data_IF_554445203628
#
_entry.id   IF_554445203628
#
_cell.length_a   1.000
_cell.length_b   1.000
_cell.length_c   1.000
_cell.angle_alpha   90.00
_cell.angle_beta   90.00
_cell.angle_gamma   90.00
#
_symmetry.space_group_name_H-M   'P 1'
#
loop_
_entity.id
_entity.type
_entity.pdbx_description
1 polymer ?
#
# COMPACT_ATOMS: atom_id res chain seq x y z
N UNK A 1 -0.81 -15.45 -17.44
CA UNK A 1 0.55 -14.97 -17.92
C UNK A 1 1.80 -15.38 -17.35
N UNK A 2 2.42 -16.16 -17.79
CA UNK A 2 3.83 -16.68 -16.89
C UNK A 2 4.81 -15.73 -16.85
N UNK A 3 6.09 -15.55 -15.93
CA UNK A 3 6.54 -15.13 -15.15
C UNK A 3 7.58 -15.43 -16.38
N UNK A 4 8.59 -14.33 -16.55
CA UNK A 4 9.90 -14.63 -17.05
C UNK A 4 10.92 -15.66 -16.00
N UNK A 5 11.98 -15.95 -16.82
CA UNK A 5 12.86 -16.83 -15.56
C UNK A 5 13.29 -16.09 -14.88
N UNK A 6 13.42 -14.51 -15.12
CA UNK A 6 14.51 -13.23 -14.73
C UNK A 6 13.52 -13.63 -13.08
N UNK A 7 12.06 -13.14 -13.86
CA UNK A 7 11.24 -12.43 -12.65
C UNK A 7 10.95 -13.90 -11.60
N UNK A 8 10.52 -15.05 -12.36
CA UNK A 8 10.59 -16.40 -11.61
C UNK A 8 11.95 -16.15 -10.82
N UNK A 9 13.39 -15.98 -10.87
CA UNK A 9 14.31 -16.54 -10.34
C UNK A 9 14.21 -15.18 -8.79
N UNK A 10 13.58 -14.19 -9.11
CA UNK A 10 13.13 -12.86 -7.96
C UNK A 10 11.97 -13.78 -7.15
N UNK A 11 10.74 -14.51 -7.28
CA UNK A 11 10.37 -14.92 -7.18
C UNK A 11 10.52 -15.83 -5.84
N UNK A 12 11.30 -16.19 -6.46
CA UNK A 12 11.84 -17.59 -5.58
C UNK A 12 12.67 -17.43 -4.11
N UNK A 13 13.50 -16.48 -4.52
CA UNK A 13 14.48 -15.77 -3.22
C UNK A 13 13.50 -15.09 -2.26
N UNK A 14 12.27 -14.73 -2.34
CA UNK A 14 11.16 -13.78 -1.14
C UNK A 14 10.13 -15.35 -1.05
N UNK A 15 9.91 -16.39 -1.72
CA UNK A 15 9.03 -17.14 -1.68
C UNK A 15 8.85 -17.73 -0.13
N UNK A 16 9.27 -17.22 0.55
CA UNK A 16 9.46 -17.61 2.51
C UNK A 16 9.01 -16.62 2.98
N UNK A 17 8.69 -15.33 2.45
CA UNK A 17 7.76 -13.95 3.21
C UNK A 17 6.30 -14.52 2.21
N UNK A 18 5.84 -15.18 1.84
CA UNK A 18 4.39 -15.23 1.17
C UNK A 18 3.63 -16.11 2.46
N UNK A 19 2.58 -15.43 2.16
CA UNK A 19 1.11 -15.96 3.16
C UNK A 19 0.44 -17.60 2.81
N UNK A 20 0.99 -18.55 3.01
CA UNK A 20 0.07 -19.90 2.73
C UNK A 20 -0.57 -19.62 0.70
N UNK A 21 -1.71 -19.55 0.62
CA UNK A 21 -1.74 -19.43 -0.53
C UNK A 21 -1.72 -18.03 -0.97
N UNK A 22 -0.79 -17.25 -0.65
CA UNK A 22 -0.49 -16.12 -1.42
C UNK A 22 -0.10 -15.85 -3.06
N UNK A 23 -0.47 -15.38 -3.59
CA UNK A 23 -0.02 -15.51 -5.22
C UNK A 23 0.28 -13.95 -5.65
N UNK A 24 1.80 -14.19 -6.40
CA UNK A 24 2.17 -13.54 -6.80
C UNK A 24 1.70 -12.74 -8.38
N UNK A 25 1.37 -11.42 -8.69
CA UNK A 25 0.52 -11.22 -9.84
C UNK A 25 2.01 -10.33 -10.76
N UNK A 26 2.71 -10.09 -9.65
CA UNK A 26 4.12 -9.10 -10.44
C UNK A 26 5.25 -9.22 -9.81
N UNK A 27 6.32 -8.76 -10.22
CA UNK A 27 7.67 -8.71 -9.95
C UNK A 27 8.46 -7.39 -10.54
N UNK A 28 8.88 -6.67 -9.39
CA UNK A 28 10.02 -5.93 -10.38
C UNK A 28 11.31 -6.17 -9.59
N UNK A 29 12.64 -4.83 -9.22
CA UNK A 29 13.67 -4.84 -8.50
C UNK A 29 13.70 -3.28 -9.00
N UNK A 30 14.14 -2.83 -7.61
CA UNK A 30 14.44 -1.32 -7.53
C UNK A 30 15.35 -0.91 -6.29
N UNK A 31 15.86 0.50 -5.93
CA UNK A 31 15.96 0.39 -4.78
C UNK A 31 15.63 1.68 -3.89
N UNK A 32 14.98 0.65 -3.29
CA UNK A 32 13.85 0.64 -1.97
C UNK A 32 14.73 2.05 -1.15
N UNK A 33 13.87 3.04 -1.27
CA UNK A 33 14.07 4.01 -0.21
C UNK A 33 12.91 4.02 0.84
N UNK A 34 13.75 3.41 2.42
CA UNK A 34 12.74 3.84 3.32
C UNK A 34 13.25 4.80 4.71
N UNK A 35 12.24 5.95 5.18
CA UNK A 35 12.35 6.77 6.30
C UNK A 35 12.04 6.03 7.82
N UNK A 36 12.93 6.20 8.54
CA UNK A 36 12.23 5.79 9.76
C UNK A 36 13.31 6.87 10.69
N UNK A 37 12.95 7.45 11.82
CA UNK A 37 12.89 8.44 12.42
C UNK A 37 14.10 9.16 12.07
N UNK A 38 13.46 9.93 10.94
CA UNK A 38 14.73 10.50 10.35
C UNK A 38 15.57 10.15 9.41
N UNK A 39 16.06 9.06 9.72
CA UNK A 39 17.03 8.20 8.85
C UNK A 39 16.35 7.30 7.35
N UNK A 40 17.73 8.02 6.23
CA UNK A 40 17.10 7.16 4.94
C UNK A 40 17.86 6.14 4.60
N UNK A 41 17.46 5.69 4.54
CA UNK A 41 17.84 4.10 4.01
C UNK A 41 17.66 3.61 2.44
N UNK A 42 18.57 3.46 1.92
CA UNK A 42 18.68 3.33 0.39
C UNK A 42 19.53 1.39 0.04
N UNK A 43 18.80 0.75 -0.08
CA UNK A 43 18.58 -0.72 -0.58
C UNK A 43 18.14 -1.10 -1.36
N UNK A 44 18.88 -1.54 -2.18
CA UNK A 44 18.78 -2.38 -3.48
C UNK A 44 18.08 -3.54 -3.27
N UNK A 45 16.25 -4.10 -4.03
CA UNK A 45 15.82 -5.09 -3.32
C UNK A 45 14.55 -5.34 -4.27
N UNK A 46 13.30 -6.12 -4.17
CA UNK A 46 12.45 -6.55 -5.12
C UNK A 46 11.38 -5.87 -4.80
N UNK A 47 10.80 -5.75 -5.55
CA UNK A 47 9.10 -5.50 -5.30
C UNK A 47 8.19 -6.71 -5.83
N UNK A 48 7.30 -7.57 -4.68
CA UNK A 48 6.38 -8.39 -5.43
C UNK A 48 4.88 -7.66 -5.21
N UNK A 49 4.21 -7.51 -6.34
CA UNK A 49 2.38 -7.70 -6.12
C UNK A 49 2.31 -8.71 -5.94
N UNK A 50 1.15 -8.88 -4.79
CA UNK A 50 0.72 -9.80 -4.68
C UNK A 50 -1.32 -10.01 -4.70
N UNK A 51 -1.96 -10.85 -4.66
CA UNK A 51 -3.10 -11.11 -4.55
C UNK A 51 -3.96 -10.08 -3.35
N UNK A 52 -3.12 -9.73 -2.13
CA UNK A 52 -3.34 -9.54 -1.40
C UNK A 52 -3.00 -8.54 -0.88
N UNK A 53 -1.03 -7.77 -1.19
CA UNK A 53 -0.61 -7.22 -0.32
C UNK A 53 0.75 -6.57 -1.60
N UNK A 54 1.00 -5.51 -1.59
CA UNK A 54 2.79 -5.12 -1.96
C UNK A 54 3.90 -5.44 -0.99
N UNK A 55 4.88 -6.09 -1.17
CA UNK A 55 5.76 -6.74 -0.76
C UNK A 55 7.27 -6.77 -0.90
N UNK A 56 7.85 -5.55 -0.28
CA UNK A 56 9.51 -5.04 -0.74
C UNK A 56 10.42 -6.07 -0.02
N UNK A 57 11.04 -6.64 -0.69
CA UNK A 57 11.89 -7.59 -0.42
C UNK A 57 13.44 -7.13 -0.24
N UNK A 58 14.11 -6.54 0.70
CA UNK A 58 15.61 -6.51 0.76
C UNK A 58 16.48 -7.77 1.50
N UNK A 59 17.43 -7.80 0.50
CA UNK A 59 18.09 -9.11 1.42
C UNK A 59 19.09 -8.02 2.39
N UNK A 60 19.63 -8.57 3.30
CA UNK A 60 21.03 -7.72 4.28
C UNK A 60 21.95 -9.14 4.39
N UNK A 61 22.93 -8.87 4.81
CA UNK A 61 24.10 -9.89 5.19
C UNK A 61 23.74 -10.27 6.56
N UNK A 62 23.23 -11.68 6.83
CA UNK A 62 22.89 -12.28 8.09
C UNK A 62 21.68 -12.55 7.67
N UNK A 63 20.57 -12.14 6.53
CA UNK A 63 19.22 -11.79 7.01
C UNK A 63 18.40 -11.17 5.85
N UNK A 64 17.23 -10.29 6.09
CA UNK A 64 16.42 -9.75 4.97
C UNK A 64 15.62 -9.10 5.91
N UNK A 65 15.21 -7.79 5.19
CA UNK A 65 14.10 -6.85 5.64
C UNK A 65 13.13 -6.66 4.58
N UNK A 66 11.61 -6.89 4.99
CA UNK A 66 10.50 -6.79 4.57
C UNK A 66 9.44 -5.39 5.17
N UNK A 67 9.18 -5.11 3.92
CA UNK A 67 7.90 -3.74 4.27
C UNK A 67 6.94 -4.15 3.58
N UNK A 68 5.33 -4.31 4.12
CA UNK A 68 4.53 -5.14 3.22
C UNK A 68 3.03 -3.69 3.41
N UNK A 69 2.08 -3.28 2.11
CA UNK A 69 1.38 -2.83 2.29
C UNK A 69 0.43 -3.24 1.62
N UNK A 70 -0.40 -3.27 2.75
CA UNK A 70 -2.30 -3.90 2.24
C UNK A 70 -2.58 -2.78 1.37
N UNK A 71 -3.55 -3.31 0.50
CA UNK A 71 -3.72 -1.95 -0.49
C UNK A 71 -4.84 -1.21 -0.28
N UNK A 72 -5.69 -1.90 0.68
CA UNK A 72 -6.52 -1.04 1.20
C UNK A 72 -6.16 0.60 2.56
N UNK A 73 -4.61 0.12 2.59
CA UNK A 73 -4.12 1.17 3.31
C UNK A 73 -3.27 2.21 2.78
N UNK A 74 -3.09 1.72 1.34
CA UNK A 74 -2.41 2.89 0.00
C UNK A 74 -3.56 3.46 -0.15
N UNK A 75 -3.09 5.11 0.31
CA UNK A 75 -3.56 6.32 0.12
C UNK A 75 -3.03 6.70 -1.71
N UNK A 76 -2.06 6.39 -2.14
CA UNK A 76 -1.45 7.17 -3.31
C UNK A 76 -0.86 6.41 -3.89
N UNK A 77 -0.34 6.42 -5.44
CA UNK A 77 0.70 5.91 -6.23
C UNK A 77 1.04 6.87 -7.46
N UNK A 78 2.40 7.12 -6.91
CA UNK A 78 3.09 7.85 -8.07
C UNK A 78 3.82 6.76 -8.69
N UNK A 79 4.08 7.27 -9.81
CA UNK A 79 4.89 6.78 -11.09
C UNK A 79 5.58 7.58 -12.27
N UNK A 80 6.97 7.53 -12.38
CA UNK A 80 7.14 8.17 -13.43
C UNK A 80 8.12 7.15 -14.29
N UNK A 81 8.13 7.19 -15.65
CA UNK A 81 8.69 6.41 -16.48
C UNK A 81 9.76 7.54 -17.51
N UNK A 82 11.17 6.99 -16.78
CA UNK A 82 12.38 7.50 -17.73
C UNK A 82 12.83 7.27 -19.03
N UNK A 83 13.65 7.20 -19.74
CA UNK A 83 13.96 6.48 -20.87
C UNK A 83 14.48 5.35 -20.74
N UNK A 84 15.37 5.30 -19.52
CA UNK A 84 15.51 3.64 -19.12
C UNK A 84 15.12 2.94 -17.88
N UNK A 85 15.13 3.86 -16.90
CA UNK A 85 14.59 3.05 -15.60
C UNK A 85 13.40 4.40 -15.30
N UNK A 86 12.87 3.74 -14.20
CA UNK A 86 11.45 5.00 -14.00
C UNK A 86 11.52 4.89 -12.41
N UNK A 87 10.69 5.46 -11.52
CA UNK A 87 10.79 5.54 -10.28
C UNK A 87 9.40 5.16 -9.69
N UNK A 88 8.93 5.10 -8.19
CA UNK A 88 7.72 4.87 -8.22
C UNK A 88 7.75 5.14 -6.25
N UNK A 89 6.52 5.87 -6.04
CA UNK A 89 6.30 6.06 -4.55
C UNK A 89 4.54 5.61 -4.25
N UNK A 90 4.73 5.02 -3.06
CA UNK A 90 3.66 4.56 -2.47
C UNK A 90 3.55 6.01 -1.25
N UNK A 91 1.84 6.02 -1.29
CA UNK A 91 1.26 6.52 0.33
C UNK A 91 1.10 5.68 1.15
N UNK A 92 1.03 5.50 2.39
CA UNK A 92 0.72 4.77 3.40
C UNK A 92 0.50 5.28 4.77
N UNK A 93 -0.71 5.52 5.42
CA UNK A 93 -0.72 6.06 6.57
C UNK A 93 0.40 7.41 7.09
N UNK A 94 0.47 8.38 5.86
CA UNK A 94 1.33 9.24 6.32
C UNK A 94 2.98 9.52 5.31
N UNK A 95 3.01 7.63 5.26
CA UNK A 95 4.63 7.75 4.98
C UNK A 95 4.83 7.73 3.90
N UNK A 96 5.81 8.15 3.17
CA UNK A 96 5.98 8.27 1.45
C UNK A 96 7.33 7.28 1.50
N UNK A 97 7.22 6.13 0.91
CA UNK A 97 8.09 5.00 0.70
C UNK A 97 8.56 5.20 -1.13
N UNK A 98 9.80 5.68 -1.31
CA UNK A 98 10.30 5.90 -3.08
C UNK A 98 11.00 4.23 -2.96
N UNK A 99 10.66 3.87 -4.70
CA UNK A 99 11.55 3.45 -5.09
C UNK A 99 11.92 3.66 -6.68
N UNK A 100 13.40 3.43 -6.67
CA UNK A 100 13.98 4.26 -7.77
C UNK A 100 14.74 3.11 -8.80
N UNK A 101 14.76 3.32 -9.68
CA UNK A 101 15.72 2.46 -10.64
C UNK A 101 15.31 1.20 -10.98
N UNK A 102 13.63 1.30 -11.00
CA UNK A 102 13.17 0.69 -11.80
C UNK A 102 12.86 0.06 -13.19
N UNK A 103 13.17 -0.62 -13.31
CA UNK A 103 13.35 -0.85 -15.25
C UNK A 103 11.81 -0.30 -16.20
N UNK A 104 12.51 0.15 -17.30
CA UNK A 104 11.02 1.18 -17.77
C UNK A 104 9.70 0.27 -17.88
N UNK A 105 10.16 -0.50 -18.39
CA UNK A 105 8.97 -1.86 -19.27
C UNK A 105 8.12 -2.42 -17.94
N UNK A 106 8.88 -2.25 -16.75
CA UNK A 106 8.42 -3.15 -15.44
C UNK A 106 7.49 -1.47 -15.02
N UNK A 107 7.66 -0.58 -14.99
CA UNK A 107 7.09 0.69 -14.01
C UNK A 107 5.84 0.72 -14.34
N UNK A 108 5.22 0.64 -15.92
CA UNK A 108 3.55 1.27 -15.66
C UNK A 108 3.11 -0.18 -15.36
N UNK A 109 3.74 -1.47 -16.30
CA UNK A 109 3.13 -2.68 -15.71
C UNK A 109 2.41 -2.93 -14.27
N UNK A 110 4.06 -2.49 -13.33
CA UNK A 110 3.92 -2.88 -12.03
C UNK A 110 2.55 -1.92 -11.58
N UNK A 111 3.15 -0.64 -11.77
CA UNK A 111 1.92 0.34 -11.27
C UNK A 111 0.15 0.13 -11.60
N UNK A 112 0.89 -0.70 -12.69
CA UNK A 112 -0.88 -0.94 -13.62
C UNK A 112 -1.71 -1.89 -12.13
N UNK A 113 -0.89 -2.91 -11.91
CA UNK A 113 -1.18 -4.20 -11.52
C UNK A 113 -1.58 -3.45 -9.95
N UNK A 114 -0.82 -2.86 -9.05
CA UNK A 114 -0.91 -2.08 -7.98
C UNK A 114 -2.59 -1.42 -7.59
N UNK A 115 -2.39 -0.29 -9.09
CA UNK A 115 -3.63 0.76 -9.25
C UNK A 115 -5.09 -0.47 -8.89
N UNK A 116 -4.68 -1.57 -9.81
CA UNK A 116 -5.69 -2.15 -10.07
C UNK A 116 -6.33 -2.44 -8.47
N UNK A 117 -5.86 -3.74 -7.73
CA UNK A 117 -5.74 -3.76 -6.45
C UNK A 117 -5.97 -3.27 -5.62
N UNK A 118 -5.76 -1.69 -5.48
CA UNK A 118 -6.04 -0.62 -4.98
C UNK A 118 -7.54 -0.19 -5.39
N UNK A 119 -7.85 0.07 -6.57
CA UNK A 119 -9.03 0.31 -6.70
C UNK A 119 -10.31 -1.08 -6.29
N UNK A 120 -9.95 -2.43 -6.24
CA UNK A 120 -10.41 -3.21 -6.08
C UNK A 120 -10.66 -3.70 -3.99
N UNK A 121 -9.91 -3.23 -3.60
CA UNK A 121 -9.87 -2.83 -2.25
C UNK A 121 -10.51 -1.87 -1.37
N UNK A 122 -10.32 -1.00 -2.54
CA UNK A 122 -11.65 -0.02 -1.94
C UNK A 122 -12.98 -0.12 -2.15
N UNK A 123 -13.15 -0.34 -3.16
CA UNK A 123 -14.92 -1.14 -3.28
C UNK A 123 -15.03 -2.76 -2.81
N UNK A 124 -14.44 -3.34 -1.90
CA UNK A 124 -14.73 -4.17 -1.27
C UNK A 124 -14.66 -3.61 0.60
N UNK A 125 -13.74 -2.66 0.67
CA UNK A 125 -13.54 -1.45 1.80
C UNK A 125 -14.29 -1.02 2.42
N UNK A 126 -15.83 -0.77 1.89
CA UNK A 126 -16.75 -0.18 2.18
C UNK A 126 -17.60 -0.32 3.58
N UNK A 127 -16.42 -1.01 4.40
CA UNK A 127 -16.74 -1.59 5.98
C UNK A 127 -15.50 -0.80 7.39
N UNK A 128 -14.53 -0.82 6.48
CA UNK A 128 -13.27 0.40 7.33
C UNK A 128 -13.21 1.67 6.48
N UNK A 129 -13.12 2.23 6.03
CA UNK A 129 -12.67 3.50 5.51
C UNK A 129 -12.44 4.24 6.63
N UNK A 130 -11.46 5.26 6.55
CA UNK A 130 -11.40 6.60 7.67
C UNK A 130 -11.91 7.02 6.82
N UNK A 131 -12.88 7.50 7.29
CA UNK A 131 -13.76 8.86 7.06
C UNK A 131 -13.02 9.78 6.34
N UNK A 132 -13.30 10.13 5.11
CA UNK A 132 -12.86 10.77 3.81
C UNK A 132 -13.61 12.22 4.16
N UNK A 133 -15.19 11.65 4.45
CA UNK A 133 -15.77 13.03 4.63
C UNK A 133 -16.52 13.18 5.98
N UNK A 134 -16.95 14.57 6.07
CA UNK A 134 -17.53 14.97 7.66
C UNK A 134 -18.86 14.25 7.49
N UNK A 135 -19.40 13.72 5.90
CA UNK A 135 -20.97 12.76 5.92
C UNK A 135 -20.29 11.71 5.96
N UNK A 136 -19.53 10.72 6.31
CA UNK A 136 -19.10 9.89 6.73
C UNK A 136 -18.86 9.79 8.09
N UNK A 137 -17.92 10.37 8.64
CA UNK A 137 -18.04 10.65 9.90
C UNK A 137 -19.56 10.69 10.93
N UNK A 138 -19.96 11.69 10.33
CA UNK A 138 -21.70 11.84 11.00
C UNK A 138 -22.07 10.50 11.18
N UNK A 139 -22.37 9.98 9.39
CA UNK A 139 -22.94 8.24 9.86
C UNK A 139 -22.49 7.33 10.72
N UNK A 140 -20.74 7.67 10.83
CA UNK A 140 -20.29 6.31 11.95
C UNK A 140 -20.67 6.86 13.45
N UNK A 141 -20.58 8.04 13.59
CA UNK A 141 -21.33 9.06 15.20
C UNK A 141 -22.78 8.21 15.18
N UNK A 142 -23.52 8.01 14.20
CA UNK A 142 -25.29 7.67 14.01
C UNK A 142 -24.94 6.60 14.41
N UNK A 143 -24.46 5.64 13.83
CA UNK A 143 -24.52 4.21 14.14
C UNK A 143 -23.84 3.73 15.51
N UNK A 144 -22.80 4.33 16.17
CA UNK A 144 -22.22 4.11 17.63
C UNK A 144 -23.43 4.64 18.46
N UNK A 145 -24.52 5.97 18.32
CA UNK A 145 -25.29 6.00 19.11
C UNK A 145 -26.46 5.25 19.21
N UNK A 146 -27.03 4.28 18.18
CA UNK A 146 -28.01 3.62 18.08
C UNK A 146 -27.52 2.20 18.69
N UNK A 147 -26.03 1.90 18.39
CA UNK A 147 -25.37 0.78 19.59
C UNK A 147 -25.73 1.32 21.01
N UNK A 148 -26.25 2.33 21.05
CA UNK A 148 -26.32 2.78 22.40
C UNK A 148 -24.06 3.46 23.69
N UNK A 149 -23.73 3.59 22.32
CA UNK A 149 -22.06 3.51 22.73
C UNK A 149 -21.98 4.70 22.82
N UNK A 150 -23.04 5.45 22.02
CA UNK A 150 -22.98 7.15 22.03
C UNK A 150 -23.89 7.90 22.81
N UNK A 151 -23.78 8.45 23.35
CA UNK A 151 -25.50 9.67 23.87
C UNK A 151 -25.77 10.54 22.83
N UNK A 152 -27.36 10.91 22.96
CA UNK A 152 -27.60 11.58 22.03
C UNK A 152 -26.94 13.27 21.97
N UNK A 153 -26.37 13.75 23.19
CA UNK A 153 -25.54 14.65 23.39
C UNK A 153 -24.16 14.66 22.51
N UNK A 154 -23.41 13.84 23.59
CA UNK A 154 -22.07 13.38 22.10
C UNK A 154 -22.80 13.36 21.02
N UNK A 155 -23.20 12.58 20.27
CA UNK A 155 -23.63 12.95 18.66
C UNK A 155 -23.79 14.30 18.43
N UNK A 156 -24.94 15.11 18.98
CA UNK A 156 -25.05 16.18 18.48
C UNK A 156 -23.68 17.22 19.04
N UNK A 157 -23.06 17.35 20.09
CA UNK A 157 -21.92 17.55 20.21
C UNK A 157 -20.88 17.83 19.14
N UNK A 158 -20.38 16.52 18.61
CA UNK A 158 -19.44 15.59 17.86
C UNK A 158 -19.82 16.44 16.26
N UNK A 159 -21.17 16.41 16.01
CA UNK A 159 -21.72 16.32 14.53
C UNK A 159 -21.68 17.98 14.23
N UNK A 160 -21.85 18.87 15.52
CA UNK A 160 -21.26 20.59 15.48
C UNK A 160 -20.10 20.97 15.53
N UNK A 161 -19.09 20.05 15.95
CA UNK A 161 -17.75 20.15 15.83
C UNK A 161 -17.35 19.91 14.33
N UNK A 162 -17.79 18.55 13.52
CA UNK A 162 -17.46 18.27 12.50
C UNK A 162 -18.08 19.24 11.08
N UNK A 163 -19.16 19.96 11.69
CA UNK A 163 -19.52 20.98 11.04
C UNK A 163 -18.83 22.35 10.99
N UNK A 164 -18.26 22.30 11.83
CA UNK A 164 -17.68 23.77 12.17
C UNK A 164 -18.62 24.76 12.71
N UNK A 165 -19.83 24.00 13.52
CA UNK A 165 -20.82 24.90 13.89
C UNK A 165 -20.31 25.28 15.28
#
# INVERSE_FOLDING_TARGET
>A
MGFTPKQQQQIDKATHVLQGDEQVLDVTTGLIQVTRMGSVTQRSGQVLVTDRRVILYTKKLGGYEMNDFVYGLLTGLDYKKGMMLGNMAFLAAGDRTHIQNIPKDDVERVAKAIRERMAGAHVQGNGSALPTSAADEIRKLATLRDEGLLTEAEFTAKNAQILGL
#
